data_IF_138768318472
#
_entry.id   IF_138768318472
#
_cell.length_a   1.000
_cell.length_b   1.000
_cell.length_c   1.000
_cell.angle_alpha   90.00
_cell.angle_beta   90.00
_cell.angle_gamma   90.00
#
_symmetry.space_group_name_H-M   'P 1'
#
loop_
_entity.id
_entity.type
_entity.pdbx_description
1 polymer ?
#
# COMPACT_ATOMS: atom_id res chain seq x y z
N UNK A 1 12.65 -32.37 -8.18
CA UNK A 1 12.95 -31.03 -8.22
C UNK A 1 11.32 -30.61 -7.89
N UNK A 2 11.14 -29.43 -6.77
CA UNK A 2 10.07 -28.64 -6.70
C UNK A 2 10.20 -27.28 -7.34
N UNK A 3 9.71 -27.01 -8.46
CA UNK A 3 9.87 -26.03 -8.79
C UNK A 3 9.24 -24.62 -7.93
N UNK A 4 10.16 -23.86 -7.66
CA UNK A 4 9.44 -22.36 -6.89
C UNK A 4 8.40 -21.89 -7.49
N UNK A 5 7.49 -20.90 -6.95
CA UNK A 5 7.00 -19.83 -7.10
C UNK A 5 7.15 -18.83 -8.50
N UNK A 6 8.63 -18.38 -7.85
CA UNK A 6 9.38 -17.38 -8.74
C UNK A 6 9.29 -18.05 -10.28
N UNK A 7 9.91 -19.73 -10.00
CA UNK A 7 9.97 -20.32 -11.35
C UNK A 7 8.46 -20.63 -12.32
N UNK A 8 7.99 -20.69 -11.63
CA UNK A 8 6.62 -20.77 -12.10
C UNK A 8 6.03 -19.28 -12.59
N UNK A 9 6.12 -18.18 -11.79
CA UNK A 9 5.87 -17.31 -12.32
C UNK A 9 6.41 -16.70 -13.22
N UNK A 10 7.78 -16.47 -13.32
CA UNK A 10 8.66 -16.73 -14.72
C UNK A 10 8.19 -17.19 -16.28
N UNK A 11 7.70 -18.16 -15.78
CA UNK A 11 6.88 -19.31 -17.06
C UNK A 11 5.43 -18.56 -17.06
N UNK A 12 4.84 -18.07 -16.74
CA UNK A 12 3.86 -16.98 -16.83
C UNK A 12 4.03 -16.05 -17.05
N UNK A 13 4.71 -15.12 -16.90
CA UNK A 13 5.40 -14.11 -17.77
C UNK A 13 6.07 -14.21 -19.14
N UNK A 14 6.80 -15.72 -19.40
CA UNK A 14 7.30 -15.36 -20.84
C UNK A 14 5.81 -15.69 -21.60
N UNK A 15 5.12 -16.74 -21.09
CA UNK A 15 4.05 -17.06 -21.72
C UNK A 15 2.93 -15.93 -22.12
N UNK A 16 2.68 -14.33 -21.04
CA UNK A 16 2.29 -13.28 -21.46
C UNK A 16 3.09 -12.48 -22.70
N UNK A 17 4.40 -12.80 -22.42
CA UNK A 17 5.72 -12.40 -23.30
C UNK A 17 5.30 -12.46 -24.91
N UNK A 18 5.65 -14.12 -24.95
CA UNK A 18 4.80 -14.70 -26.10
C UNK A 18 3.54 -14.84 -26.75
N UNK A 19 2.89 -14.52 -26.06
CA UNK A 19 1.36 -14.58 -26.57
C UNK A 19 1.28 -12.95 -26.74
N UNK A 20 2.22 -12.11 -26.76
CA UNK A 20 2.39 -10.48 -26.90
C UNK A 20 1.28 -9.90 -25.89
N UNK A 21 0.94 -9.94 -24.91
CA UNK A 21 0.03 -9.69 -24.15
C UNK A 21 0.49 -8.77 -23.30
N UNK A 22 1.86 -8.87 -23.10
CA UNK A 22 2.81 -7.95 -22.25
C UNK A 22 4.24 -8.26 -22.75
N UNK A 23 5.01 -6.51 -22.74
CA UNK A 23 6.24 -6.78 -23.68
C UNK A 23 6.78 -5.99 -22.66
N UNK A 24 8.71 -6.66 -22.83
CA UNK A 24 9.77 -6.56 -22.13
C UNK A 24 10.27 -5.03 -22.43
N UNK A 25 10.16 -4.26 -21.22
CA UNK A 25 10.35 -3.19 -20.96
C UNK A 25 11.89 -2.59 -20.72
N UNK A 26 12.27 -3.66 -19.78
CA UNK A 26 14.01 -3.61 -18.72
C UNK A 26 14.10 -4.87 -18.61
N UNK A 27 15.01 -5.47 -19.66
CA UNK A 27 15.83 -7.02 -18.38
C UNK A 27 16.73 -6.38 -17.61
N UNK A 28 16.93 -7.45 -16.78
CA UNK A 28 18.23 -6.98 -15.63
C UNK A 28 19.52 -7.11 -16.62
N UNK A 29 20.59 -7.04 -15.41
CA UNK A 29 22.29 -7.43 -16.25
C UNK A 29 22.51 -8.68 -16.43
N UNK A 30 21.73 -9.63 -16.31
CA UNK A 30 22.02 -11.00 -16.76
C UNK A 30 21.43 -11.28 -17.98
N UNK A 31 20.63 -9.90 -18.78
CA UNK A 31 20.08 -10.04 -20.02
C UNK A 31 18.51 -10.92 -20.17
N UNK A 32 18.42 -11.78 -19.19
CA UNK A 32 17.56 -13.11 -19.05
C UNK A 32 16.73 -12.66 -18.30
N UNK A 33 16.64 -12.44 -17.01
CA UNK A 33 15.20 -12.03 -16.01
C UNK A 33 14.65 -10.78 -16.74
N UNK A 34 13.27 -10.54 -16.79
CA UNK A 34 12.44 -9.43 -16.96
C UNK A 34 12.29 -8.41 -15.53
N UNK A 35 12.97 -7.22 -15.82
CA UNK A 35 13.14 -6.32 -14.66
C UNK A 35 11.53 -5.52 -14.55
N UNK A 36 11.34 -4.93 -15.76
CA UNK A 36 9.59 -4.23 -16.14
C UNK A 36 9.48 -4.39 -17.26
N UNK A 37 7.93 -5.32 -17.47
CA UNK A 37 7.18 -5.57 -18.70
C UNK A 37 5.93 -4.60 -18.35
N UNK A 38 5.76 -3.89 -19.61
CA UNK A 38 4.29 -3.05 -20.09
C UNK A 38 3.18 -3.81 -20.43
N UNK A 39 1.82 -3.22 -20.63
CA UNK A 39 0.84 -3.98 -21.16
C UNK A 39 1.34 -3.76 -22.66
N UNK A 40 0.64 -4.60 -23.70
CA UNK A 40 0.72 -4.10 -25.01
C UNK A 40 -0.29 -3.01 -25.38
N UNK A 41 0.01 -2.35 -26.49
CA UNK A 41 -1.02 -0.96 -26.30
C UNK A 41 -1.95 -1.67 -26.68
N UNK A 42 -2.25 -2.84 -27.27
CA UNK A 42 -3.79 -3.12 -28.07
C UNK A 42 -4.58 -3.61 -26.54
N UNK A 43 -3.71 -4.93 -26.02
CA UNK A 43 -4.40 -5.08 -24.36
C UNK A 43 -4.88 -3.98 -23.50
N UNK A 44 -3.56 -2.87 -23.37
CA UNK A 44 -4.54 -1.78 -22.97
C UNK A 44 -5.99 -1.00 -23.74
N UNK A 45 -5.50 -0.83 -24.96
CA UNK A 45 -7.17 0.08 -25.11
C UNK A 45 -8.18 -0.99 -24.94
N UNK A 46 -7.88 -2.41 -25.20
CA UNK A 46 -9.23 -3.45 -24.90
C UNK A 46 -9.62 -3.59 -23.52
N UNK A 47 -8.48 -3.22 -22.44
CA UNK A 47 -9.10 -2.92 -21.14
C UNK A 47 -9.34 -1.45 -20.83
N UNK A 48 -8.69 -0.63 -21.27
CA UNK A 48 -9.32 0.93 -21.30
C UNK A 48 -10.77 0.73 -21.95
N UNK A 49 -11.60 0.02 -23.22
CA UNK A 49 -12.62 0.12 -23.20
C UNK A 49 -13.42 -0.85 -22.68
N UNK A 50 -13.25 -1.93 -21.79
CA UNK A 50 -14.02 -2.40 -20.90
C UNK A 50 -14.59 -1.69 -20.19
N UNK A 51 -13.23 -1.27 -19.18
CA UNK A 51 -13.47 -0.87 -18.10
C UNK A 51 -14.29 0.46 -18.32
N UNK A 52 -14.36 1.59 -19.63
CA UNK A 52 -15.54 2.27 -20.19
C UNK A 52 -16.37 1.85 -19.81
N UNK A 53 -16.91 1.00 -20.64
CA UNK A 53 -18.04 0.28 -20.82
C UNK A 53 -18.65 -0.41 -19.65
N UNK A 54 -18.10 -0.90 -18.75
CA UNK A 54 -18.62 -2.32 -17.78
C UNK A 54 -18.43 -1.59 -16.37
N UNK A 55 -17.62 -0.67 -16.47
CA UNK A 55 -16.97 -0.25 -14.78
C UNK A 55 -17.82 1.47 -14.84
N UNK A 56 -18.10 1.90 -15.50
CA UNK A 56 -18.40 3.58 -15.67
C UNK A 56 -17.03 4.52 -15.66
N UNK A 57 -15.92 3.44 -16.16
CA UNK A 57 -14.47 4.33 -15.76
C UNK A 57 -14.18 5.60 -16.70
N UNK A 58 -14.13 6.76 -16.05
CA UNK A 58 -13.32 7.83 -16.91
C UNK A 58 -11.76 7.86 -16.42
N UNK A 59 -11.00 7.61 -18.05
CA UNK A 59 -9.65 7.81 -17.59
C UNK A 59 -9.17 8.93 -18.30
N UNK A 60 -7.96 9.76 -17.69
CA UNK A 60 -7.50 10.93 -17.81
C UNK A 60 -5.99 10.42 -17.56
N UNK A 61 -5.59 10.54 -19.23
CA UNK A 61 -4.25 10.24 -19.18
C UNK A 61 -3.66 11.38 -20.42
N UNK A 62 -2.44 11.85 -20.32
CA UNK A 62 -1.88 12.63 -21.28
C UNK A 62 -2.13 11.78 -23.20
N UNK A 63 -2.07 12.23 -23.81
CA UNK A 63 -1.82 11.57 -25.40
C UNK A 63 -0.55 11.85 -25.41
N UNK A 64 0.73 10.81 -25.99
CA UNK A 64 1.70 10.67 -26.43
C UNK A 64 1.41 11.77 -27.87
N UNK A 65 1.77 13.10 -28.49
CA UNK A 65 1.13 13.13 -29.60
C UNK A 65 2.27 12.17 -30.71
N UNK A 66 1.28 11.58 -31.28
CA UNK A 66 1.72 10.69 -32.45
C UNK A 66 0.69 10.91 -33.49
N UNK A 67 1.19 11.43 -34.55
CA UNK A 67 0.21 12.12 -35.76
C UNK A 67 -0.67 11.45 -36.44
N UNK A 68 -1.99 11.74 -35.53
CA UNK A 68 -3.01 11.79 -36.09
C UNK A 68 -4.43 12.71 -35.64
N UNK A 69 -4.87 13.59 -36.29
CA UNK A 69 -5.72 14.53 -35.80
C UNK A 69 -6.85 14.61 -34.76
N UNK A 70 -6.51 14.54 -33.42
CA UNK A 70 -7.59 15.36 -33.22
C UNK A 70 -6.79 16.26 -32.23
N UNK A 71 -7.13 17.47 -32.70
CA UNK A 71 -6.98 18.82 -31.81
C UNK A 71 -7.55 18.79 -30.27
N UNK A 72 -6.47 18.59 -29.59
CA UNK A 72 -6.86 19.66 -28.12
C UNK A 72 -5.59 20.16 -27.84
N UNK A 73 -5.43 21.63 -28.92
CA UNK A 73 -4.33 22.67 -28.82
C UNK A 73 -5.01 23.36 -27.42
N UNK A 74 -3.94 23.74 -26.78
CA UNK A 74 -4.03 25.15 -26.17
C UNK A 74 -5.43 25.67 -25.27
N UNK A 75 -5.28 25.76 -24.15
CA UNK A 75 -6.62 26.34 -23.25
C UNK A 75 -8.26 25.97 -23.68
N UNK A 76 -8.29 24.40 -24.05
CA UNK A 76 -10.12 24.19 -23.85
C UNK A 76 -10.36 23.45 -22.56
N UNK A 77 -10.36 24.34 -21.61
CA UNK A 77 -11.46 24.09 -20.49
C UNK A 77 -11.56 23.06 -19.68
N UNK A 78 -10.72 23.35 -18.54
CA UNK A 78 -10.90 22.72 -17.60
C UNK A 78 -12.47 22.46 -16.96
N UNK A 79 -13.46 23.06 -17.64
CA UNK A 79 -14.75 23.10 -17.80
C UNK A 79 -15.04 21.50 -18.37
N UNK A 80 -14.54 20.72 -19.21
CA UNK A 80 -15.21 19.14 -19.48
C UNK A 80 -14.87 18.23 -18.50
N UNK A 81 -13.73 18.72 -17.59
CA UNK A 81 -13.50 17.76 -16.64
C UNK A 81 -14.20 17.57 -15.96
N UNK A 82 -14.83 19.24 -14.80
CA UNK A 82 -15.87 19.32 -14.29
C UNK A 82 -17.16 18.20 -14.16
N UNK A 83 -17.58 17.67 -14.83
CA UNK A 83 -18.75 17.32 -14.99
C UNK A 83 -18.90 15.91 -15.62
N UNK A 84 -18.95 14.98 -15.17
CA UNK A 84 -18.95 13.18 -15.44
C UNK A 84 -19.73 12.90 -14.53
N UNK A 85 -21.05 11.71 -14.85
CA UNK A 85 -21.47 10.99 -14.47
C UNK A 85 -20.54 9.88 -13.85
N UNK A 86 -19.54 9.71 -13.79
CA UNK A 86 -18.97 8.46 -13.57
C UNK A 86 -18.45 7.97 -12.83
N UNK A 87 -18.17 6.56 -11.92
CA UNK A 87 -18.37 5.88 -10.94
C UNK A 87 -17.19 5.57 -10.43
N UNK A 88 -15.77 6.04 -11.41
CA UNK A 88 -14.51 5.67 -11.44
C UNK A 88 -13.91 6.62 -12.24
N UNK A 89 -12.70 7.49 -11.52
CA UNK A 89 -12.00 8.38 -12.38
C UNK A 89 -10.60 7.62 -11.78
N UNK A 90 -9.99 7.89 -12.85
CA UNK A 90 -8.65 7.44 -13.17
C UNK A 90 -7.71 8.19 -13.65
N UNK A 91 -6.73 9.11 -12.98
CA UNK A 91 -5.72 9.82 -13.27
C UNK A 91 -4.31 9.51 -13.73
N UNK A 92 -3.83 9.86 -14.67
CA UNK A 92 -2.50 9.40 -14.84
C UNK A 92 -1.37 10.30 -15.57
N UNK A 93 -1.37 11.44 -14.09
CA UNK A 93 -0.22 12.42 -14.67
C UNK A 93 1.33 11.73 -15.13
N UNK A 94 1.58 12.35 -16.17
CA UNK A 94 2.84 12.34 -16.59
C UNK A 94 3.83 13.23 -15.40
N UNK A 95 5.31 12.58 -15.69
CA UNK A 95 6.08 13.80 -14.92
C UNK A 95 6.83 15.11 -15.87
N UNK A 96 6.09 15.02 -16.85
CA UNK A 96 6.99 16.19 -17.92
C UNK A 96 6.05 17.59 -17.72
N UNK A 97 5.05 17.35 -17.08
CA UNK A 97 3.68 18.64 -16.99
C UNK A 97 3.39 18.50 -15.44
N UNK A 98 3.98 18.25 -14.56
CA UNK A 98 3.81 18.57 -13.43
C UNK A 98 2.46 19.80 -12.93
N UNK A 99 2.85 20.93 -13.34
CA UNK A 99 2.09 22.16 -13.19
C UNK A 99 0.22 22.08 -14.06
N UNK A 100 0.19 21.47 -15.06
CA UNK A 100 -0.91 20.99 -15.74
C UNK A 100 -1.88 19.78 -15.19
N UNK A 101 -1.02 19.09 -14.57
CA UNK A 101 -1.88 18.22 -13.87
C UNK A 101 -2.39 18.79 -12.35
N UNK A 102 -1.45 19.70 -11.64
CA UNK A 102 -2.09 20.32 -10.52
C UNK A 102 -3.24 21.35 -10.77
N UNK A 103 -3.23 21.98 -11.72
CA UNK A 103 -4.03 22.48 -12.01
C UNK A 103 -5.42 21.99 -12.93
N UNK A 104 -5.21 20.90 -13.22
CA UNK A 104 -6.44 19.95 -13.62
C UNK A 104 -7.30 19.08 -12.42
N UNK A 105 -6.08 18.28 -11.63
CA UNK A 105 -6.70 17.59 -10.63
C UNK A 105 -7.11 19.10 -8.98
N UNK A 106 -7.26 20.96 -9.25
CA UNK A 106 -7.72 21.58 -8.72
C UNK A 106 -9.26 21.74 -9.06
N UNK A 107 -8.81 21.57 -10.42
CA UNK A 107 -10.25 21.18 -10.89
C UNK A 107 -11.35 20.47 -10.84
N UNK A 108 -10.87 19.27 -10.66
CA UNK A 108 -11.40 17.95 -10.26
C UNK A 108 -12.23 18.07 -9.01
N UNK A 109 -10.94 18.24 -7.81
CA UNK A 109 -11.63 18.71 -6.46
C UNK A 109 -12.17 19.82 -6.28
N UNK A 110 -12.33 21.20 -7.05
CA UNK A 110 -12.90 22.18 -7.01
C UNK A 110 -14.31 22.25 -7.32
N UNK A 111 -14.67 21.11 -8.26
CA UNK A 111 -15.79 21.27 -8.84
C UNK A 111 -16.65 20.52 -8.38
N UNK A 112 -17.87 20.60 -8.40
CA UNK A 112 -19.37 20.19 -8.23
C UNK A 112 -19.85 18.84 -8.78
N UNK A 113 -19.25 18.39 -10.23
CA UNK A 113 -19.68 17.39 -10.88
C UNK A 113 -19.11 16.28 -11.26
N UNK A 114 -18.89 15.75 -10.09
CA UNK A 114 -18.60 14.61 -9.63
C UNK A 114 -19.32 13.54 -8.80
N UNK A 115 -20.07 13.98 -8.10
CA UNK A 115 -21.57 13.75 -6.85
C UNK A 115 -21.42 12.10 -6.72
N UNK A 116 -21.23 11.68 -8.11
CA UNK A 116 -21.76 10.08 -8.27
C UNK A 116 -20.60 9.38 -7.92
N UNK A 117 -19.28 9.96 -8.24
CA UNK A 117 -17.68 9.40 -7.43
C UNK A 117 -17.37 8.55 -6.97
N UNK A 118 -17.58 7.18 -6.89
CA UNK A 118 -17.14 6.08 -5.61
C UNK A 118 -15.64 6.00 -5.72
N UNK A 119 -14.92 5.76 -6.63
CA UNK A 119 -13.14 5.67 -6.41
C UNK A 119 -12.72 6.42 -7.35
N UNK A 120 -11.61 7.17 -6.85
CA UNK A 120 -10.69 8.25 -7.77
C UNK A 120 -9.02 7.46 -7.38
N UNK A 121 -8.95 7.39 -8.15
CA UNK A 121 -6.76 6.82 -8.53
C UNK A 121 -6.24 7.28 -9.05
N UNK A 122 -5.46 7.92 -8.50
CA UNK A 122 -4.22 8.74 -9.45
C UNK A 122 -2.84 8.03 -9.50
N UNK A 123 -2.34 7.27 -10.95
CA UNK A 123 -1.34 6.84 -10.83
C UNK A 123 -0.28 7.25 -10.92
N UNK A 124 0.36 8.38 -10.99
CA UNK A 124 1.60 9.13 -10.72
C UNK A 124 1.17 10.71 -9.50
N UNK A 125 2.55 11.28 -9.94
CA UNK A 125 3.19 12.34 -8.96
C UNK A 125 2.61 13.59 -9.35
N UNK A 126 1.66 13.32 -8.25
CA UNK A 126 0.86 15.09 -8.04
C UNK A 126 1.64 16.04 -7.28
N UNK A 127 1.97 17.00 -7.43
CA UNK A 127 2.52 18.41 -6.71
C UNK A 127 1.61 18.94 -6.07
N UNK A 128 0.98 18.47 -4.53
CA UNK A 128 0.32 18.94 -3.87
C UNK A 128 0.50 20.25 -3.18
N UNK A 129 0.32 21.48 -3.46
CA UNK A 129 0.96 22.92 -3.03
C UNK A 129 -0.68 23.11 -1.95
N UNK A 130 -1.66 22.37 -1.73
CA UNK A 130 -2.64 22.81 -0.71
C UNK A 130 -3.22 21.79 -0.38
N UNK A 131 -4.48 22.30 0.49
CA UNK A 131 -5.03 20.86 1.31
C UNK A 131 -6.29 20.33 0.40
N UNK A 132 -6.21 18.94 0.41
CA UNK A 132 -6.59 18.09 -0.52
C UNK A 132 -8.57 17.94 0.17
N UNK A 133 -9.36 18.93 -0.23
CA UNK A 133 -10.25 18.54 -0.09
C UNK A 133 -11.54 17.72 -0.28
N UNK A 134 -12.08 16.63 -0.18
CA UNK A 134 -12.32 15.56 -0.37
C UNK A 134 -14.05 15.71 -0.23
N UNK A 135 -14.22 16.28 0.59
CA UNK A 135 -15.38 16.86 0.97
C UNK A 135 -16.98 16.85 -0.16
N UNK A 136 -16.33 17.04 -1.04
CA UNK A 136 -17.02 17.70 -2.20
C UNK A 136 -17.37 16.03 -3.29
N UNK A 137 -16.80 15.10 -2.91
CA UNK A 137 -17.05 13.72 -3.36
C UNK A 137 -17.79 13.10 -2.21
N UNK A 138 -19.33 12.91 -2.23
CA UNK A 138 -20.12 12.72 -1.38
C UNK A 138 -20.24 11.03 -0.93
N UNK A 139 -20.19 10.37 -2.45
CA UNK A 139 -20.11 8.91 -2.52
C UNK A 139 -18.47 8.27 -3.00
N UNK A 140 -17.50 9.31 -2.54
CA UNK A 140 -16.24 8.40 -2.56
C UNK A 140 -16.05 7.24 -1.31
N UNK A 141 -15.71 6.19 -2.12
CA UNK A 141 -15.23 5.62 -1.15
C UNK A 141 -13.95 4.72 -0.93
N UNK A 142 -13.28 4.82 -2.22
CA UNK A 142 -12.13 4.71 -2.41
C UNK A 142 -10.97 5.79 -2.91
N UNK A 143 -10.04 6.08 -2.45
CA UNK A 143 -9.38 7.02 -3.01
C UNK A 143 -7.67 6.63 -2.76
N UNK A 144 -7.09 6.76 -4.00
CA UNK A 144 -5.34 6.28 -4.15
C UNK A 144 -4.71 7.28 -4.53
N UNK A 145 -3.67 8.04 -4.08
CA UNK A 145 -2.91 9.01 -4.00
C UNK A 145 -1.52 8.78 -4.25
N UNK A 146 -0.56 9.42 -5.03
CA UNK A 146 0.38 9.39 -5.49
C UNK A 146 1.28 10.96 -5.22
N UNK A 147 1.39 11.07 -4.37
CA UNK A 147 1.80 12.43 -4.24
C UNK A 147 3.67 12.43 -3.85
N UNK A 148 4.02 12.79 -5.59
CA UNK A 148 5.48 12.81 -5.74
C UNK A 148 6.44 14.27 -4.92
N UNK A 149 5.91 15.45 -4.76
CA UNK A 149 6.82 16.06 -4.20
C UNK A 149 5.91 17.15 -3.36
N UNK A 150 6.23 18.09 -2.10
CA UNK A 150 5.57 19.03 -1.55
C UNK A 150 5.84 20.33 -2.10
N UNK A 151 5.25 21.58 -2.50
CA UNK A 151 5.78 22.48 -2.53
C UNK A 151 6.52 22.74 -1.60
N UNK A 152 7.75 23.60 -1.92
CA UNK A 152 8.76 24.14 -0.74
C UNK A 152 7.75 25.15 0.18
N UNK A 153 7.12 25.49 -0.14
CA UNK A 153 5.91 26.74 0.98
C UNK A 153 5.95 26.31 2.02
N UNK A 154 6.31 24.98 2.67
CA UNK A 154 6.25 24.55 4.10
C UNK A 154 4.78 24.30 4.40
N UNK A 155 3.95 24.15 3.63
CA UNK A 155 2.07 23.79 3.70
C UNK A 155 2.43 22.09 4.21
N UNK A 156 1.43 21.87 5.17
CA UNK A 156 0.69 20.97 5.94
C UNK A 156 -0.58 20.24 4.81
N UNK A 157 -0.28 19.68 3.84
CA UNK A 157 -1.13 19.24 3.48
C UNK A 157 -2.00 18.38 4.28
N UNK A 158 -3.37 19.01 4.27
CA UNK A 158 -4.49 18.46 5.31
C UNK A 158 -5.45 17.35 4.31
N UNK A 159 -6.30 16.61 4.52
CA UNK A 159 -7.04 15.64 4.31
C UNK A 159 -8.16 15.97 4.82
N UNK A 160 -9.32 16.82 4.38
CA UNK A 160 -10.50 16.34 4.46
C UNK A 160 -11.60 15.33 3.87
N UNK A 161 -11.48 14.20 4.85
CA UNK A 161 -12.02 13.40 4.04
C UNK A 161 -13.96 13.35 4.08
N UNK A 162 -14.42 12.39 3.22
CA UNK A 162 -15.63 12.25 3.53
C UNK A 162 -16.53 10.96 4.32
N UNK A 163 -17.29 11.44 5.25
CA UNK A 163 -18.03 9.88 5.57
C UNK A 163 -18.32 8.73 5.14
N UNK A 164 -18.26 8.70 3.91
CA UNK A 164 -18.36 7.75 3.14
C UNK A 164 -16.78 7.08 2.38
N UNK A 165 -15.81 7.23 2.81
CA UNK A 165 -14.57 6.92 2.45
C UNK A 165 -14.20 5.68 3.29
N UNK A 166 -13.99 4.54 2.20
CA UNK A 166 -13.80 2.96 2.92
C UNK A 166 -12.28 2.94 3.14
N UNK A 167 -11.68 3.21 1.61
CA UNK A 167 -10.22 2.85 1.61
C UNK A 167 -9.49 3.77 1.12
N UNK A 168 -8.38 4.19 1.95
CA UNK A 168 -7.50 5.52 1.50
C UNK A 168 -5.87 4.95 1.57
N UNK A 169 -5.49 5.19 0.05
CA UNK A 169 -3.80 4.80 -0.32
C UNK A 169 -2.94 5.69 -0.47
N UNK A 170 -1.89 5.69 0.47
CA UNK A 170 -0.96 7.49 0.09
C UNK A 170 0.69 6.85 -0.01
N UNK A 171 1.06 7.18 -0.93
CA UNK A 171 2.50 6.95 -1.82
C UNK A 171 2.83 8.60 -1.49
N UNK A 172 3.93 9.07 -0.36
CA UNK A 172 5.11 9.90 -0.33
C UNK A 172 6.04 10.30 -0.84
N UNK A 173 7.31 10.68 -1.51
CA UNK A 173 8.19 10.47 -1.87
C UNK A 173 9.15 10.90 -0.53
N UNK A 174 10.42 10.34 -0.61
CA UNK A 174 11.66 10.09 0.90
C UNK A 174 11.20 11.41 1.33
N UNK A 175 11.56 12.05 0.93
CA UNK A 175 11.41 13.36 1.88
C UNK A 175 10.20 14.04 2.50
N UNK A 176 9.43 13.61 1.81
CA UNK A 176 7.86 14.35 2.16
C UNK A 176 6.99 13.60 3.36
N UNK A 177 6.75 13.79 4.81
CA UNK A 177 6.02 13.34 5.66
C UNK A 177 4.72 13.69 5.58
N UNK A 178 3.71 12.46 5.82
CA UNK A 178 2.34 12.68 5.55
C UNK A 178 1.88 13.45 5.74
N UNK A 179 0.70 13.92 5.06
CA UNK A 179 -0.65 15.01 5.86
C UNK A 179 -1.19 14.86 6.81
N UNK A 180 -1.61 16.01 7.35
CA UNK A 180 -2.34 15.26 8.79
C UNK A 180 -3.76 15.72 8.55
N UNK A 181 -4.29 14.28 9.22
CA UNK A 181 -5.90 14.28 9.36
C UNK A 181 -6.46 15.58 10.05
N UNK A 182 -7.15 16.32 8.93
CA UNK A 182 -8.35 16.97 10.41
C UNK A 182 -9.02 16.22 10.92
N UNK A 183 -9.51 16.40 11.87
CA UNK A 183 -10.39 15.66 12.51
C UNK A 183 -10.79 14.22 12.21
N UNK A 184 -10.36 12.89 13.06
CA UNK A 184 -10.55 11.78 12.54
C UNK A 184 -11.84 11.24 12.52
N UNK A 185 -12.41 12.11 13.60
CA UNK A 185 -13.97 12.70 13.53
C UNK A 185 -14.74 12.56 12.60
N UNK A 186 -14.32 12.80 11.47
CA UNK A 186 -14.99 12.79 9.80
C UNK A 186 -15.24 11.54 9.29
N UNK A 187 -13.99 10.49 9.31
CA UNK A 187 -13.82 9.59 8.41
C UNK A 187 -14.15 8.44 9.07
N UNK A 188 -15.19 8.18 9.24
CA UNK A 188 -15.89 7.40 10.31
C UNK A 188 -15.97 5.79 9.74
N UNK A 189 -16.21 5.77 8.56
CA UNK A 189 -16.17 4.82 7.61
C UNK A 189 -15.08 4.04 6.78
N UNK A 190 -14.25 4.91 7.28
CA UNK A 190 -12.32 4.49 6.81
C UNK A 190 -11.63 3.30 7.63
N UNK A 191 -12.07 2.02 7.05
CA UNK A 191 -11.74 0.11 7.25
C UNK A 191 -10.52 0.26 6.83
N UNK A 192 -9.93 0.68 6.10
CA UNK A 192 -8.40 0.22 5.00
C UNK A 192 -7.88 1.72 4.60
N UNK A 193 -6.45 1.38 5.24
CA UNK A 193 -5.38 2.55 5.04
C UNK A 193 -3.86 2.22 4.81
N UNK A 194 -3.80 2.72 3.50
CA UNK A 194 -2.24 1.82 2.74
C UNK A 194 -1.48 3.43 3.10
N UNK A 195 -0.37 3.67 3.52
CA UNK A 195 0.91 4.30 3.64
C UNK A 195 1.95 3.84 2.90
N UNK A 196 2.36 4.66 1.93
CA UNK A 196 4.07 4.47 1.74
C UNK A 196 4.50 5.55 1.41
N UNK A 197 5.90 5.56 2.33
CA UNK A 197 7.16 6.79 2.76
C UNK A 197 7.33 7.00 3.58
N UNK A 198 7.98 8.14 4.23
CA UNK A 198 8.35 8.80 5.34
C UNK A 198 7.09 9.05 6.55
N UNK A 199 7.12 8.35 7.71
CA UNK A 199 6.60 8.70 8.69
C UNK A 199 7.30 9.69 9.89
N UNK A 200 6.59 11.16 9.68
CA UNK A 200 7.76 11.77 10.43
C UNK A 200 7.21 11.75 12.04
N UNK A 201 7.93 11.05 12.93
CA UNK A 201 7.75 11.21 14.40
C UNK A 201 8.05 12.65 15.35
N UNK A 202 6.75 13.07 16.23
CA UNK A 202 6.72 14.42 16.37
C UNK A 202 5.09 14.56 17.43
N UNK A 203 4.83 15.30 18.52
CA UNK A 203 4.12 15.90 19.41
C UNK A 203 2.36 15.03 18.32
N UNK A 204 2.53 15.38 16.96
CA UNK A 204 1.39 15.17 16.21
C UNK A 204 1.73 13.95 15.29
N UNK A 205 2.56 13.38 15.41
CA UNK A 205 2.61 11.54 14.49
C UNK A 205 1.22 11.09 14.24
N UNK A 206 1.25 11.07 12.65
CA UNK A 206 -0.10 10.81 12.10
C UNK A 206 -0.50 9.31 12.25
N UNK A 207 -0.08 8.52 12.89
CA UNK A 207 -0.54 7.37 13.48
C UNK A 207 -1.13 7.55 14.90
N UNK A 208 -1.04 8.67 15.60
CA UNK A 208 -2.00 8.82 16.65
C UNK A 208 -3.38 9.06 16.47
N UNK A 209 -3.86 10.03 14.99
CA UNK A 209 -4.91 10.15 14.92
C UNK A 209 -5.67 9.28 13.64
N UNK A 210 -5.09 7.98 13.95
CA UNK A 210 -5.99 7.00 12.70
C UNK A 210 -7.62 6.90 13.57
N UNK A 211 -8.29 7.01 12.57
CA UNK A 211 -9.64 6.48 13.16
C UNK A 211 -9.98 5.53 13.69
N UNK A 212 -11.16 4.89 14.40
CA UNK A 212 -11.14 3.45 15.50
C UNK A 212 -11.71 2.45 14.39
N UNK A 213 -12.17 2.65 13.55
CA UNK A 213 -12.95 2.31 12.58
C UNK A 213 -12.52 1.18 11.61
N UNK A 214 -10.68 1.50 11.08
CA UNK A 214 -9.63 0.71 10.67
C UNK A 214 -9.63 -0.56 10.81
N UNK A 215 -9.88 -1.45 10.07
CA UNK A 215 -9.47 -2.89 10.30
C UNK A 215 -8.75 -3.19 9.34
N UNK A 216 -8.29 -2.68 8.48
CA UNK A 216 -6.52 -2.93 7.79
C UNK A 216 -5.71 -1.92 7.51
N UNK A 217 -4.53 -2.05 8.09
CA UNK A 217 -3.30 -1.36 7.71
C UNK A 217 -2.55 -1.92 7.38
N UNK A 218 -1.74 -0.42 6.11
CA UNK A 218 -0.73 -1.24 5.78
C UNK A 218 0.78 0.03 5.57
N UNK A 219 1.61 -0.33 5.81
CA UNK A 219 3.04 0.43 6.19
C UNK A 219 3.60 0.07 5.34
N UNK A 220 4.15 1.09 4.30
CA UNK A 220 5.51 0.55 3.48
C UNK A 220 6.91 2.00 3.60
N UNK A 221 7.76 1.60 3.48
CA UNK A 221 8.89 2.47 3.57
C UNK A 221 8.48 3.93 4.60
N UNK A 222 8.12 3.48 5.33
CA UNK A 222 7.54 4.38 7.09
C UNK A 222 8.90 5.10 7.53
N UNK A 223 9.86 4.16 7.54
CA UNK A 223 11.04 4.59 7.94
C UNK A 223 10.99 5.27 9.11
N UNK A 224 10.17 4.31 10.33
CA UNK A 224 9.60 4.65 11.55
C UNK A 224 11.16 4.00 12.20
N UNK A 225 11.44 5.03 14.01
CA UNK A 225 12.67 4.99 14.79
C UNK A 225 11.81 4.23 15.84
N UNK A 226 10.83 4.76 16.19
CA UNK A 226 9.90 4.28 16.98
C UNK A 226 9.16 2.94 16.62
N UNK A 227 8.94 1.96 17.43
CA UNK A 227 8.49 0.70 17.60
C UNK A 227 6.85 1.03 17.07
N UNK A 228 6.19 0.75 15.68
CA UNK A 228 4.98 0.88 15.40
C UNK A 228 3.99 -0.01 16.06
N UNK A 229 4.37 -1.10 16.86
CA UNK A 229 3.02 -2.11 17.28
C UNK A 229 2.02 -1.06 18.75
N UNK A 230 3.29 -0.35 19.88
CA UNK A 230 2.56 0.36 20.83
C UNK A 230 1.54 1.37 20.17
N UNK A 231 2.13 1.92 18.86
CA UNK A 231 1.27 2.87 18.19
C UNK A 231 -0.02 2.49 17.63
N UNK A 232 0.11 1.26 17.03
CA UNK A 232 -0.90 0.63 16.22
C UNK A 232 -2.11 -0.04 17.39
N UNK A 233 -1.98 -0.48 18.08
CA UNK A 233 -2.56 -0.66 19.63
C UNK A 233 -3.70 0.04 19.85
N UNK A 234 -3.86 1.22 19.31
CA UNK A 234 -4.76 2.48 19.82
C UNK A 234 -6.13 1.71 18.79
N UNK A 235 -6.17 1.11 17.79
CA UNK A 235 -6.61 0.29 16.79
C UNK A 235 -7.57 -0.75 17.20
N UNK A 236 -8.92 -0.44 17.63
CA UNK A 236 -9.66 -1.64 18.10
C UNK A 236 -10.33 -2.34 17.59
N UNK A 237 -10.33 -2.55 16.03
CA UNK A 237 -11.11 -3.19 15.33
C UNK A 237 -9.96 -3.58 14.09
N UNK A 238 -8.67 -3.68 14.37
CA UNK A 238 -7.46 -4.14 13.28
C UNK A 238 -7.82 -5.93 13.27
N UNK A 239 -7.49 -6.28 12.27
CA UNK A 239 -7.76 -7.72 11.90
C UNK A 239 -6.48 -7.58 10.86
N UNK A 240 -6.12 -7.04 10.03
CA UNK A 240 -5.08 -6.93 9.03
C UNK A 240 -4.11 -5.94 9.00
N UNK A 241 -2.61 -5.78 9.67
CA UNK A 241 -1.54 -5.76 9.95
C UNK A 241 -0.34 -5.80 8.57
N UNK A 242 0.18 -5.12 7.95
CA UNK A 242 1.31 -5.37 7.17
C UNK A 242 2.42 -4.16 7.37
N UNK A 243 3.64 -4.41 7.58
CA UNK A 243 5.05 -3.77 8.05
C UNK A 243 5.50 -4.18 7.06
N UNK A 244 6.06 -3.05 5.97
CA UNK A 244 6.69 -4.08 4.52
C UNK A 244 7.97 -2.75 4.46
N UNK A 245 8.87 -2.84 3.72
CA UNK A 245 9.83 -2.31 2.83
C UNK A 245 10.98 -1.28 4.02
N UNK A 246 11.14 -2.17 4.92
CA UNK A 246 12.31 -0.88 5.75
C UNK A 246 11.17 0.27 6.73
N UNK A 247 9.69 -0.51 6.62
CA UNK A 247 8.56 0.77 7.27
C UNK A 247 9.04 0.81 9.31
N UNK A 248 10.49 0.05 9.54
CA UNK A 248 10.76 0.23 11.25
C UNK A 248 12.17 -0.20 10.77
N UNK A 249 12.71 1.20 11.50
CA UNK A 249 14.50 1.28 11.58
C UNK A 249 15.16 0.92 12.42
N UNK A 250 14.21 0.17 13.41
CA UNK A 250 15.03 0.28 15.09
C UNK A 250 15.14 -1.67 14.88
N UNK A 251 15.84 -1.64 15.83
CA UNK A 251 16.09 -3.16 16.09
C UNK A 251 15.34 -4.06 17.62
N UNK A 252 14.68 -3.37 17.45
CA UNK A 252 13.66 -4.38 18.86
C UNK A 252 12.11 -4.30 18.76
N UNK A 253 11.61 -4.90 18.68
CA UNK A 253 9.94 -4.89 18.24
C UNK A 253 9.32 -5.64 19.04
N UNK A 254 8.10 -4.80 20.26
CA UNK A 254 7.28 -5.44 21.01
C UNK A 254 5.98 -5.46 20.84
N UNK A 255 5.42 -6.70 20.61
CA UNK A 255 3.85 -6.93 20.48
C UNK A 255 3.18 -6.95 22.47
N UNK A 256 2.64 -6.04 22.08
CA UNK A 256 1.60 -6.35 23.65
C UNK A 256 0.06 -7.02 23.09
N UNK A 257 0.14 -8.05 23.22
CA UNK A 257 -1.02 -8.67 22.45
C UNK A 257 -2.49 -8.67 23.22
N UNK A 258 -2.70 -8.56 24.60
CA UNK A 258 -3.96 -8.18 25.15
C UNK A 258 -4.93 -6.58 24.42
N UNK A 259 -3.91 -6.04 23.50
CA UNK A 259 -4.64 -5.10 22.50
C UNK A 259 -4.69 -4.72 21.36
N UNK A 260 -4.57 -6.12 20.72
CA UNK A 260 -4.90 -7.25 19.57
C UNK A 260 -5.72 -7.92 19.28
N UNK A 261 -7.19 -7.11 20.12
CA UNK A 261 -8.45 -8.49 20.17
C UNK A 261 -8.50 -9.18 19.16
N UNK A 262 -8.78 -8.46 17.82
CA UNK A 262 -9.28 -8.93 16.72
C UNK A 262 -8.56 -8.61 15.33
N UNK A 263 -6.73 -8.94 15.45
CA UNK A 263 -5.38 -8.67 14.81
C UNK A 263 -6.03 -10.50 14.38
N UNK A 264 -6.22 -10.43 12.78
CA UNK A 264 -6.22 -11.87 12.54
C UNK A 264 -4.66 -12.33 11.57
N UNK A 265 -4.13 -11.58 10.85
CA UNK A 265 -3.37 -11.75 9.60
C UNK A 265 -2.07 -10.28 10.24
N UNK A 266 -0.99 -10.80 11.03
CA UNK A 266 -0.09 -10.08 10.40
C UNK A 266 1.31 -10.11 9.50
N UNK A 267 1.52 -9.41 8.93
CA UNK A 267 2.58 -9.95 7.47
C UNK A 267 4.03 -8.75 8.32
N UNK A 268 5.11 -9.48 8.49
CA UNK A 268 6.39 -8.43 8.16
C UNK A 268 7.20 -8.65 6.97
N UNK A 269 7.48 -7.82 6.37
CA UNK A 269 8.32 -8.46 5.16
C UNK A 269 9.19 -7.08 5.36
N UNK A 270 10.84 -7.68 4.75
CA UNK A 270 11.97 -6.61 4.54
C UNK A 270 12.32 -6.02 5.61
N UNK A 271 12.37 -6.16 6.89
CA UNK A 271 12.76 -5.11 7.78
C UNK A 271 13.86 -5.43 8.17
N UNK A 272 14.64 -5.08 8.13
CA UNK A 272 16.30 -5.49 7.56
C UNK A 272 17.12 -5.07 8.81
N UNK A 273 16.56 -4.35 9.98
CA UNK A 273 17.06 -3.97 11.09
C UNK A 273 16.67 -4.63 12.00
N UNK A 274 15.60 -5.30 12.08
CA UNK A 274 15.21 -5.86 12.88
C UNK A 274 15.81 -7.52 13.59
N UNK A 275 16.53 -7.26 15.04
CA UNK A 275 17.28 -8.39 15.41
C UNK A 275 16.31 -9.43 17.13
N UNK A 276 15.18 -8.48 17.70
CA UNK A 276 14.69 -9.20 18.31
C UNK A 276 12.71 -8.80 18.12
N UNK A 277 12.17 -9.31 18.42
CA UNK A 277 10.88 -9.58 18.54
C UNK A 277 10.25 -10.22 19.70
N UNK A 278 9.75 -9.41 20.22
CA UNK A 278 8.89 -10.27 21.61
C UNK A 278 7.28 -10.14 22.01
N UNK A 279 6.70 -10.67 22.64
CA UNK A 279 5.17 -10.61 22.56
C UNK A 279 5.43 -10.39 24.50
N UNK A 280 5.07 -9.35 24.64
CA UNK A 280 4.95 -8.80 26.36
C UNK A 280 3.83 -9.15 27.34
N UNK A 281 2.91 -9.17 26.89
CA UNK A 281 1.51 -9.43 27.52
C UNK A 281 0.47 -10.22 26.92
N UNK A 282 0.28 -11.14 27.30
CA UNK A 282 -0.81 -12.50 26.95
C UNK A 282 -0.51 -13.13 24.98
N UNK A 283 -1.47 -13.71 24.58
CA UNK A 283 -1.34 -14.18 23.56
C UNK A 283 -2.14 -13.31 23.01
N UNK A 284 -1.84 -13.31 21.59
CA UNK A 284 -3.44 -12.27 20.24
C UNK A 284 -3.80 -13.25 20.14
N UNK A 285 -5.33 -13.13 20.78
CA UNK A 285 -6.05 -14.40 20.71
C UNK A 285 -7.11 -14.40 19.55
N UNK A 286 -6.59 -13.81 18.02
CA UNK A 286 -7.56 -14.19 17.13
C UNK A 286 -6.53 -14.38 16.12
N UNK A 287 -5.21 -14.40 16.06
CA UNK A 287 -4.05 -14.00 15.28
C UNK A 287 -4.28 -15.44 14.40
N UNK A 288 -4.70 -15.50 13.29
CA UNK A 288 -4.76 -16.92 12.24
C UNK A 288 -3.71 -17.51 11.53
N UNK A 289 -2.76 -15.83 11.13
CA UNK A 289 -1.95 -16.07 10.21
C UNK A 289 -0.73 -14.68 10.23
N UNK A 290 0.36 -15.51 10.41
CA UNK A 290 1.49 -14.39 10.47
C UNK A 290 2.91 -15.03 9.42
N UNK A 291 2.89 -13.78 8.53
CA UNK A 291 3.99 -13.74 7.79
C UNK A 291 5.42 -13.41 7.75
N UNK A 292 6.32 -13.76 8.35
CA UNK A 292 7.63 -13.11 8.30
C UNK A 292 8.76 -13.54 7.01
N UNK A 293 8.85 -12.29 6.58
CA UNK A 293 9.28 -12.67 5.05
C UNK A 293 11.01 -11.36 5.22
N UNK A 294 12.14 -11.74 4.21
CA UNK A 294 13.38 -11.23 4.29
C UNK A 294 13.63 -10.10 5.18
N UNK A 295 13.54 -10.82 6.89
CA UNK A 295 14.01 -10.01 7.82
C UNK A 295 15.10 -10.99 8.86
N UNK A 296 16.04 -10.68 7.39
CA UNK A 296 17.25 -11.58 7.78
C UNK A 296 18.18 -11.87 8.81
N UNK A 297 18.16 -10.34 9.66
CA UNK A 297 18.98 -9.90 11.21
C UNK A 297 17.74 -10.45 12.29
N UNK A 298 17.16 -11.10 12.11
CA UNK A 298 16.22 -11.80 13.38
C UNK A 298 16.95 -12.81 13.91
N UNK A 299 17.05 -13.37 14.99
CA UNK A 299 18.05 -14.26 15.52
C UNK A 299 17.05 -15.15 16.10
N UNK A 300 15.69 -15.25 16.76
CA UNK A 300 15.29 -16.23 17.16
C UNK A 300 13.53 -16.20 16.61
N UNK A 301 12.94 -17.09 16.07
CA UNK A 301 11.25 -16.79 16.17
C UNK A 301 10.40 -15.80 17.60
N UNK A 302 9.32 -14.88 17.23
CA UNK A 302 9.14 -13.97 18.52
C UNK A 302 9.27 -15.26 19.74
N UNK A 303 9.44 -14.31 20.68
CA UNK A 303 9.42 -15.13 22.55
C UNK A 303 8.09 -14.82 22.82
N UNK A 304 7.29 -16.04 22.87
CA UNK A 304 5.75 -16.04 23.32
C UNK A 304 4.79 -16.30 22.59
N UNK A 305 5.77 -16.67 21.05
CA UNK A 305 4.71 -17.26 20.25
C UNK A 305 4.06 -18.55 20.52
N UNK A 306 4.85 -19.03 21.27
CA UNK A 306 3.88 -20.60 21.94
C UNK A 306 2.70 -20.67 22.27
N UNK A 307 2.57 -18.86 22.74
CA UNK A 307 1.01 -18.79 23.99
C UNK A 307 -0.05 -18.15 22.66
N UNK A 308 0.17 -18.08 21.49
CA UNK A 308 -0.39 -17.65 20.15
C UNK A 308 -1.47 -19.08 19.72
N UNK A 309 -2.10 -19.67 20.61
CA UNK A 309 -2.79 -20.55 20.44
C UNK A 309 -3.56 -20.90 19.18
N UNK A 310 -4.12 -19.56 18.48
CA UNK A 310 -5.10 -19.06 17.36
C UNK A 310 -4.48 -19.35 16.10
N UNK A 311 -3.14 -19.65 16.40
CA UNK A 311 -2.20 -19.39 14.95
C UNK A 311 -2.40 -20.68 14.28
N UNK A 312 -3.38 -20.27 12.86
CA UNK A 312 -3.08 -21.61 11.77
C UNK A 312 -2.05 -21.76 11.09
N UNK A 313 -2.17 -20.33 10.31
CA UNK A 313 -0.60 -20.14 9.23
C UNK A 313 0.98 -19.69 9.89
N UNK A 314 1.80 -20.16 9.76
CA UNK A 314 2.79 -19.70 10.11
C UNK A 314 3.75 -19.71 8.35
N UNK A 315 3.93 -18.96 7.67
CA UNK A 315 4.83 -18.71 6.24
C UNK A 315 6.30 -17.66 7.01
N UNK A 316 7.64 -18.33 6.99
CA UNK A 316 8.64 -17.74 7.00
C UNK A 316 9.12 -18.13 5.42
N UNK A 317 9.65 -17.10 4.86
CA UNK A 317 10.11 -16.79 3.62
C UNK A 317 11.12 -16.00 3.51
N UNK A 318 12.10 -16.01 2.30
CA UNK A 318 13.50 -15.86 2.00
C UNK A 318 14.27 -15.40 3.81
N UNK A 319 14.52 -16.21 4.63
CA UNK A 319 15.15 -15.38 5.42
C UNK A 319 16.68 -16.68 6.14
N UNK A 320 17.52 -16.09 6.47
CA UNK A 320 18.34 -16.73 6.74
C UNK A 320 18.37 -18.14 7.19
N UNK A 321 19.14 -19.09 6.72
CA UNK A 321 19.79 -20.88 7.13
C UNK A 321 19.81 -20.95 8.04
N UNK A 322 20.54 -19.92 8.96
CA UNK A 322 20.83 -20.48 10.31
C UNK A 322 19.34 -20.09 11.18
N UNK A 323 18.71 -19.24 10.89
CA UNK A 323 17.16 -19.02 11.28
C UNK A 323 16.58 -20.08 10.81
N UNK A 324 16.01 -20.65 9.40
CA UNK A 324 15.33 -21.08 9.20
C UNK A 324 15.37 -22.67 10.03
N UNK A 325 17.33 -23.16 10.01
CA UNK A 325 17.61 -24.54 11.10
C UNK A 325 16.93 -24.69 12.15
N UNK A 326 16.98 -23.78 13.09
CA UNK A 326 16.47 -23.62 14.08
C UNK A 326 14.72 -23.84 14.25
N UNK A 327 14.06 -23.40 12.83
CA UNK A 327 12.67 -23.98 13.17
C UNK A 327 11.91 -25.29 11.90
N UNK A 328 13.23 -26.32 12.28
CA UNK A 328 12.78 -27.23 11.32
C UNK A 328 12.33 -28.34 12.09
N UNK A 329 11.36 -29.27 12.06
CA UNK A 329 10.92 -30.23 12.55
C UNK A 329 11.83 -31.34 13.16
N UNK A 330 13.02 -31.65 12.50
CA UNK A 330 13.99 -32.32 12.84
C UNK A 330 15.33 -31.77 13.33
N UNK A 331 15.62 -31.53 14.79
CA UNK A 331 16.93 -30.92 15.34
C UNK A 331 16.93 -29.75 15.33
N UNK A 332 15.30 -28.89 14.83
CA UNK A 332 15.22 -27.36 15.45
C UNK A 332 14.94 -27.12 16.79
N UNK A 333 15.81 -26.31 16.83
CA UNK A 333 15.91 -25.99 18.83
C UNK A 333 14.56 -24.81 19.02
N UNK A 334 14.14 -24.56 18.15
CA UNK A 334 13.26 -23.58 18.27
C UNK A 334 11.71 -24.25 17.78
N UNK A 335 11.45 -25.31 17.31
CA UNK A 335 10.43 -26.15 16.64
C UNK A 335 9.24 -26.32 17.51
N UNK A 336 9.77 -26.45 19.17
CA UNK A 336 8.56 -26.40 19.87
C UNK A 336 7.88 -24.98 20.34
N UNK A 337 8.50 -23.69 19.91
CA UNK A 337 7.37 -22.90 19.69
C UNK A 337 6.94 -22.68 18.74
N UNK A 338 6.56 -23.45 17.56
CA UNK A 338 5.94 -23.35 16.37
C UNK A 338 5.18 -24.52 16.18
N UNK A 339 5.64 -25.79 16.93
CA UNK A 339 4.71 -27.11 16.28
C UNK A 339 3.45 -27.44 16.20
N UNK A 340 2.48 -26.37 17.06
CA UNK A 340 1.43 -27.01 17.38
C UNK A 340 0.68 -25.85 16.21
N UNK A 341 1.05 -25.57 15.40
CA UNK A 341 0.87 -24.21 14.25
C UNK A 341 0.10 -25.36 12.89
N UNK A 342 -1.04 -25.58 12.63
CA UNK A 342 -1.04 -26.81 11.81
C UNK A 342 -0.46 -26.32 9.91
N UNK A 343 -0.36 -25.19 9.80
CA UNK A 343 0.83 -25.52 8.50
C UNK A 343 1.98 -24.30 8.57
N UNK A 344 2.63 -24.80 8.25
CA UNK A 344 4.18 -24.20 8.31
C UNK A 344 4.71 -24.41 6.94
N UNK A 345 4.74 -22.96 6.42
CA UNK A 345 5.49 -22.98 5.37
C UNK A 345 7.18 -21.99 5.67
N UNK A 346 7.88 -22.71 5.56
CA UNK A 346 9.48 -22.38 5.40
C UNK A 346 10.21 -22.70 4.14
N UNK A 347 10.81 -21.53 3.63
CA UNK A 347 11.13 -21.53 2.26
C UNK A 347 12.50 -20.32 2.29
#
# INVERSE_FOLDING_TARGET
>A
MEQTLEEVGEEYLEELIDTCMVQVDKRDHTRIGVKTCRMHDFVRDLCITKAREEMSAQIIQQQHESNTSINIGSAASSEHLGNSNSRRLVLHPSSEKALFWNTCFQSILGGTGHANLHSLLCLGGILCSSALKLSNFGMLRVYELHVADKSNDGRTIVLRCTGCLQSLSMSMSRDNGFPSLESPSSCHSLSKLGLKGKILEGRRSFLQFLPPSLTKVTLWMSHMEQDPMPMIKKLPNLRFLCVSNDAYLGSKMVCSAHVFPKLETLIVNELVYVRYWTIESGPMPSLKKLSIEKVYRLEKILIGLEFVTSLKELKIRWMNNSFCNKLKVIHGIDYYKVGYIPSISIR
#
